data_IF_592147255850
#
_entry.id   IF_592147255850
#
_cell.length_a   1.000
_cell.length_b   1.000
_cell.length_c   1.000
_cell.angle_alpha   90.00
_cell.angle_beta   90.00
_cell.angle_gamma   90.00
#
_symmetry.space_group_name_H-M   'P 1'
#
loop_
_entity.id
_entity.type
_entity.pdbx_description
1 polymer ?
#
# COMPACT_ATOMS: atom_id res chain seq x y z
N UNK A 1 42.73 0.15 -6.51
CA UNK A 1 42.47 -1.05 -6.42
C UNK A 1 41.45 -1.85 -7.34
N UNK A 2 40.09 -1.04 -6.56
CA UNK A 2 38.72 -1.19 -7.28
C UNK A 2 39.06 -0.71 -8.82
N UNK A 3 39.72 0.27 -9.23
CA UNK A 3 39.41 0.55 -10.79
C UNK A 3 40.27 -0.23 -11.65
N UNK A 4 41.34 -0.74 -11.20
CA UNK A 4 42.15 -1.80 -12.43
C UNK A 4 41.31 -3.18 -12.36
N UNK A 5 40.89 -3.68 -11.23
CA UNK A 5 40.30 -4.78 -11.19
C UNK A 5 38.82 -4.34 -12.41
N UNK A 6 37.89 -2.97 -12.67
CA UNK A 6 37.18 -2.58 -13.40
C UNK A 6 37.96 -2.51 -14.33
N UNK A 7 38.89 -2.16 -14.76
CA UNK A 7 39.98 -2.21 -16.28
C UNK A 7 39.74 -3.65 -16.83
N UNK A 8 40.39 -4.54 -16.05
CA UNK A 8 40.28 -6.05 -16.38
C UNK A 8 39.02 -6.67 -16.61
N UNK A 9 38.12 -6.56 -15.90
CA UNK A 9 36.63 -7.20 -16.05
C UNK A 9 36.27 -6.48 -17.20
N UNK A 10 36.37 -5.40 -17.95
CA UNK A 10 35.50 -4.58 -19.04
C UNK A 10 36.56 -4.40 -20.05
N UNK A 11 38.06 -5.15 -20.23
CA UNK A 11 38.50 -5.55 -21.48
C UNK A 11 37.87 -5.86 -22.56
N UNK A 12 37.78 -5.84 -23.99
CA UNK A 12 37.32 -6.80 -24.86
C UNK A 12 37.94 -8.17 -25.07
N UNK A 13 39.13 -7.74 -24.75
CA UNK A 13 39.58 -9.95 -24.92
C UNK A 13 38.71 -10.65 -23.66
N UNK A 14 38.56 -10.01 -22.17
CA UNK A 14 38.19 -10.88 -21.00
C UNK A 14 36.47 -11.32 -21.76
N UNK A 15 35.95 -10.12 -23.06
CA UNK A 15 35.02 -11.01 -23.59
C UNK A 15 34.79 -11.81 -24.83
N UNK A 16 35.77 -12.00 -25.23
CA UNK A 16 36.49 -12.97 -26.09
C UNK A 16 36.00 -14.03 -26.77
N UNK A 17 36.14 -14.81 -25.32
CA UNK A 17 35.24 -16.27 -24.61
C UNK A 17 34.15 -16.36 -24.25
N UNK A 18 33.74 -15.91 -23.86
CA UNK A 18 32.67 -15.75 -22.62
C UNK A 18 31.48 -16.62 -23.44
N UNK A 19 31.17 -17.64 -23.47
CA UNK A 19 29.63 -18.07 -23.70
C UNK A 19 28.35 -17.79 -23.30
N UNK A 20 27.66 -16.87 -24.11
CA UNK A 20 26.55 -16.35 -24.05
C UNK A 20 25.99 -16.52 -22.56
N UNK A 21 26.26 -15.65 -21.85
CA UNK A 21 25.80 -15.21 -20.64
C UNK A 21 24.25 -16.17 -20.25
N UNK A 22 24.00 -17.06 -19.55
CA UNK A 22 22.28 -17.35 -19.70
C UNK A 22 21.63 -16.77 -18.43
N UNK A 23 20.71 -16.11 -18.70
CA UNK A 23 20.12 -15.17 -17.98
C UNK A 23 19.48 -16.25 -17.11
N UNK A 24 18.87 -17.04 -17.17
CA UNK A 24 18.11 -18.14 -16.38
C UNK A 24 19.02 -18.77 -15.29
N UNK A 25 20.17 -19.38 -15.95
CA UNK A 25 20.53 -20.30 -14.59
C UNK A 25 21.33 -19.31 -13.88
N UNK A 26 21.36 -17.91 -13.76
CA UNK A 26 22.28 -17.02 -13.06
C UNK A 26 21.57 -15.60 -12.44
N UNK A 27 20.37 -15.94 -13.07
CA UNK A 27 19.11 -15.06 -11.92
C UNK A 27 19.33 -15.61 -10.04
N UNK A 28 19.84 -14.52 -9.69
CA UNK A 28 19.58 -14.20 -7.93
C UNK A 28 18.66 -13.51 -7.87
N UNK A 29 17.37 -14.21 -7.14
CA UNK A 29 16.42 -13.53 -6.60
C UNK A 29 16.49 -12.55 -6.02
N UNK A 30 16.16 -11.36 -5.72
CA UNK A 30 16.58 -10.06 -4.47
C UNK A 30 16.21 -10.74 -3.66
N UNK A 31 16.84 -10.18 -2.38
CA UNK A 31 16.66 -10.55 -1.09
C UNK A 31 15.07 -10.16 -0.82
N UNK A 32 14.98 -8.37 -0.81
CA UNK A 32 13.90 -7.74 -0.73
C UNK A 32 12.66 -8.46 -1.75
N UNK A 33 12.76 -9.21 -2.84
CA UNK A 33 11.46 -9.58 -3.21
C UNK A 33 11.26 -10.79 -2.80
N UNK A 34 12.27 -11.49 -2.44
CA UNK A 34 11.61 -12.75 -1.54
C UNK A 34 10.85 -12.21 0.03
N UNK A 35 11.32 -11.48 0.38
CA UNK A 35 10.97 -10.98 1.66
C UNK A 35 9.50 -10.67 1.15
N UNK A 36 9.01 -9.58 0.35
CA UNK A 36 7.63 -8.62 -0.21
C UNK A 36 6.91 -10.42 -0.29
N UNK A 37 7.45 -10.68 -1.12
CA UNK A 37 6.71 -12.65 -1.44
C UNK A 37 6.28 -13.01 0.22
N UNK A 38 6.89 -13.16 1.24
CA UNK A 38 6.81 -13.85 2.25
C UNK A 38 5.68 -12.83 2.92
N UNK A 39 5.98 -11.53 3.02
CA UNK A 39 4.98 -10.65 3.65
C UNK A 39 3.68 -11.04 3.38
N UNK A 40 3.36 -10.76 1.54
CA UNK A 40 2.45 -10.88 1.01
C UNK A 40 1.53 -12.21 1.05
N UNK A 41 2.52 -13.26 1.45
CA UNK A 41 1.78 -14.81 1.60
C UNK A 41 1.44 -14.82 3.35
N UNK A 42 1.73 -14.46 4.05
CA UNK A 42 1.45 -14.29 5.62
C UNK A 42 0.11 -12.96 5.91
N UNK A 43 0.20 -11.84 4.91
CA UNK A 43 -1.12 -11.10 5.02
C UNK A 43 -2.39 -11.96 4.76
N UNK A 44 -1.95 -12.42 3.21
CA UNK A 44 -2.90 -13.53 2.83
C UNK A 44 -3.90 -14.23 3.89
N UNK A 45 -3.11 -14.76 4.58
CA UNK A 45 -3.42 -15.83 5.56
C UNK A 45 -4.47 -15.22 6.70
N UNK A 46 -4.48 -13.57 6.76
CA UNK A 46 -5.12 -12.96 7.78
C UNK A 46 -6.35 -12.34 7.13
N UNK A 47 -5.98 -11.43 5.65
CA UNK A 47 -6.91 -10.87 4.80
C UNK A 47 -7.43 -11.67 3.69
N UNK A 48 -8.70 -11.45 3.44
CA UNK A 48 -9.09 -11.71 1.74
C UNK A 48 -9.17 -10.56 0.93
N UNK A 49 -8.88 -9.26 1.66
CA UNK A 49 -9.42 -7.96 0.71
C UNK A 49 -8.11 -8.05 -0.49
N UNK A 50 -8.54 -7.43 -1.50
CA UNK A 50 -7.69 -7.31 -2.64
C UNK A 50 -6.96 -6.12 -2.42
N UNK A 51 -5.95 -5.97 -3.08
CA UNK A 51 -5.03 -4.64 -2.44
C UNK A 51 -5.71 -3.36 -3.94
N UNK A 52 -5.76 -2.12 -3.81
CA UNK A 52 -6.61 -1.30 -4.34
C UNK A 52 -6.02 -1.34 -6.18
N UNK A 53 -6.91 -1.31 -7.01
CA UNK A 53 -6.58 -1.50 -8.32
C UNK A 53 -7.72 0.32 -8.81
N UNK A 54 -6.87 1.01 -9.32
CA UNK A 54 -7.70 2.22 -9.75
C UNK A 54 -8.67 2.41 -10.70
N UNK A 55 -8.69 0.58 -11.58
CA UNK A 55 -9.57 0.31 -12.12
C UNK A 55 -10.89 -0.22 -11.93
N UNK A 56 -10.91 -0.48 -10.77
CA UNK A 56 -11.90 -1.61 -9.91
C UNK A 56 -11.64 -1.13 -8.33
N UNK A 57 -12.31 0.26 -8.19
CA UNK A 57 -12.12 0.76 -7.00
C UNK A 57 -13.58 0.47 -5.71
N UNK A 58 -14.42 -0.09 -6.97
CA UNK A 58 -15.79 -0.50 -6.09
C UNK A 58 -15.94 -2.07 -5.56
N UNK A 59 -14.06 -2.85 -5.72
CA UNK A 59 -14.32 -4.14 -5.51
C UNK A 59 -13.91 -4.36 -3.94
N UNK A 60 -13.66 -3.40 -3.10
CA UNK A 60 -13.08 -3.41 -2.16
C UNK A 60 -14.24 -3.09 -0.82
N UNK A 61 -15.66 -3.60 -1.10
CA UNK A 61 -16.17 -3.25 -0.01
C UNK A 61 -16.12 -4.42 0.81
N UNK A 62 -15.75 -3.85 2.23
CA UNK A 62 -15.87 -5.04 3.05
C UNK A 62 -17.01 -6.14 2.92
N UNK A 63 -16.65 -7.70 3.06
CA UNK A 63 -17.84 -8.30 3.21
C UNK A 63 -18.16 -8.57 4.83
N UNK A 64 -19.64 -8.21 5.01
CA UNK A 64 -20.34 -7.58 6.24
C UNK A 64 -21.03 -9.44 6.79
N UNK A 65 -21.21 -10.05 5.87
CA UNK A 65 -21.33 -11.53 6.00
C UNK A 65 -20.97 -12.41 6.81
N UNK A 66 -18.93 -12.29 6.64
CA UNK A 66 -18.18 -13.54 7.61
C UNK A 66 -18.22 -13.16 8.49
N UNK A 67 -18.36 -14.33 9.94
CA UNK A 67 -18.25 -14.02 11.06
C UNK A 67 -17.04 -13.51 11.71
N UNK A 68 -16.11 -13.71 11.14
CA UNK A 68 -14.71 -12.81 11.56
C UNK A 68 -14.66 -11.54 10.16
N UNK A 69 -14.38 -10.29 10.92
CA UNK A 69 -13.75 -8.81 10.64
C UNK A 69 -12.68 -9.20 9.76
N UNK A 70 -12.65 -9.23 8.64
CA UNK A 70 -11.37 -8.12 7.90
C UNK A 70 -11.07 -7.20 7.93
N UNK A 71 -9.87 -6.63 9.15
CA UNK A 71 -9.60 -5.29 9.36
C UNK A 71 -8.39 -4.61 8.88
N UNK A 72 -7.85 -5.54 8.04
CA UNK A 72 -7.10 -4.53 7.45
C UNK A 72 -8.05 -4.66 6.31
N UNK A 73 -9.01 -5.04 5.59
CA UNK A 73 -10.06 -5.05 4.54
C UNK A 73 -10.83 -3.43 4.95
N UNK A 74 -11.21 -3.65 6.21
CA UNK A 74 -11.84 -2.45 6.44
C UNK A 74 -10.83 -0.94 6.56
N UNK A 75 -10.32 -0.87 7.04
CA UNK A 75 -9.30 0.06 7.28
C UNK A 75 -8.39 0.61 5.47
N UNK A 76 -8.44 -0.58 4.87
CA UNK A 76 -8.44 -0.31 3.35
C UNK A 76 -9.25 0.50 2.60
N UNK A 77 -10.80 0.30 3.21
CA UNK A 77 -11.99 0.80 2.86
C UNK A 77 -12.19 2.17 3.10
N UNK A 78 -12.15 2.57 3.96
CA UNK A 78 -12.16 3.61 5.01
C UNK A 78 -11.05 4.45 4.16
N UNK A 79 -9.48 4.00 4.02
CA UNK A 79 -8.46 4.76 2.98
C UNK A 79 -9.12 5.07 1.73
N UNK A 80 -9.73 4.00 0.95
CA UNK A 80 -10.19 4.20 -0.15
C UNK A 80 -11.33 5.32 -0.27
N UNK A 81 -11.79 5.44 0.47
CA UNK A 81 -13.24 6.29 0.95
C UNK A 81 -12.69 7.86 1.41
N UNK A 82 -11.69 8.06 1.90
CA UNK A 82 -11.11 9.47 2.46
C UNK A 82 -10.14 9.70 1.16
N UNK A 83 -9.87 9.03 -0.11
CA UNK A 83 -8.72 9.46 -0.90
C UNK A 83 -9.96 9.56 -2.51
N UNK A 84 -11.26 8.67 -2.05
CA UNK A 84 -11.90 8.88 -3.85
C UNK A 84 -11.99 10.09 -4.12
N UNK A 85 -12.26 11.49 -3.67
CA UNK A 85 -12.39 12.47 -4.00
C UNK A 85 -11.66 13.61 -3.42
N UNK A 86 -11.47 14.30 -4.07
CA UNK A 86 -10.41 15.38 -3.32
C UNK A 86 -11.67 16.18 -2.37
N UNK A 87 -12.69 16.51 -2.31
CA UNK A 87 -13.42 16.72 -1.76
C UNK A 87 -13.16 16.19 -0.29
N UNK A 88 -13.74 14.84 -0.25
CA UNK A 88 -13.03 14.19 0.92
C UNK A 88 -11.91 14.06 1.43
N UNK A 89 -10.50 14.00 0.63
CA UNK A 89 -9.31 14.52 1.36
C UNK A 89 -9.31 15.72 1.79
N UNK A 90 -9.62 16.50 1.06
CA UNK A 90 -9.99 17.59 1.99
C UNK A 90 -10.52 18.16 3.93
N UNK A 91 -11.50 17.65 3.32
CA UNK A 91 -12.21 17.21 4.69
C UNK A 91 -11.62 16.56 5.97
N UNK A 92 -11.17 15.37 5.42
CA UNK A 92 -9.96 14.93 6.27
C UNK A 92 -8.68 15.97 6.36
N UNK A 93 -8.16 16.57 5.45
CA UNK A 93 -7.54 17.74 6.30
C UNK A 93 -7.53 18.80 7.16
N UNK A 94 -9.02 18.90 7.03
CA UNK A 94 -9.67 20.13 7.37
C UNK A 94 -9.55 19.57 8.92
N UNK A 95 -10.35 18.53 8.99
CA UNK A 95 -10.29 17.62 10.68
C UNK A 95 -9.56 18.20 11.52
N UNK A 96 -8.31 17.62 10.94
CA UNK A 96 -6.45 17.45 11.75
C UNK A 96 -6.12 19.14 11.60
N UNK A 97 -6.62 19.49 11.08
CA UNK A 97 -6.24 21.15 11.48
C UNK A 97 -6.68 22.25 12.28
N UNK A 98 -8.34 21.29 12.38
CA UNK A 98 -9.54 21.91 14.02
C UNK A 98 -8.71 21.16 15.29
N UNK A 99 -8.07 20.11 15.13
CA UNK A 99 -7.75 19.44 16.31
C UNK A 99 -6.40 19.52 16.46
N UNK A 100 -5.97 20.62 15.72
CA UNK A 100 -4.53 20.91 16.07
C UNK A 100 -2.99 20.19 16.12
N UNK A 101 -2.93 19.91 14.63
CA UNK A 101 -2.10 19.06 14.21
C UNK A 101 -1.03 19.93 13.57
N UNK A 102 0.51 20.15 13.99
CA UNK A 102 1.35 21.27 12.95
C UNK A 102 1.94 20.66 11.73
N UNK A 103 1.57 19.19 11.41
CA UNK A 103 1.79 18.69 10.00
C UNK A 103 0.43 18.06 9.96
N UNK A 104 -0.39 17.87 9.03
CA UNK A 104 -1.21 16.82 8.45
C UNK A 104 -0.98 15.78 7.63
N UNK A 105 -1.25 14.61 8.15
CA UNK A 105 -0.52 13.25 7.23
C UNK A 105 -1.43 12.84 6.45
N UNK A 106 -1.26 12.38 5.51
CA UNK A 106 -2.31 11.68 4.52
C UNK A 106 -2.51 10.42 4.38
N UNK A 107 -3.39 9.88 4.73
CA UNK A 107 -4.16 8.30 4.66
C UNK A 107 -2.85 7.70 3.91
N UNK A 108 -2.52 6.51 3.26
CA UNK A 108 -2.25 6.04 2.28
C UNK A 108 -2.68 4.77 1.26
N UNK A 109 -3.08 4.80 0.35
CA UNK A 109 -3.58 3.66 -0.03
C UNK A 109 -2.86 2.23 -0.14
N UNK A 110 -3.28 1.08 0.14
CA UNK A 110 -2.35 -0.17 0.17
C UNK A 110 -2.48 -0.81 -1.96
N UNK A 111 -1.38 -0.68 -1.74
CA UNK A 111 -1.06 -0.92 -3.57
C UNK A 111 -0.15 -2.14 -3.64
N UNK A 112 -0.05 -2.81 -4.68
CA UNK A 112 0.49 -4.04 -4.78
C UNK A 112 1.83 -3.61 -5.18
N UNK A 113 2.35 -2.59 -5.64
CA UNK A 113 3.29 -2.43 -6.44
C UNK A 113 4.82 -2.24 -5.03
N UNK A 114 3.80 -1.37 -4.18
CA UNK A 114 4.88 -1.25 -3.02
C UNK A 114 4.96 -2.08 -1.88
N UNK A 115 6.30 -2.73 -1.74
CA UNK A 115 6.71 -3.81 -0.90
C UNK A 115 6.44 -3.46 0.48
N UNK A 116 5.93 -2.69 0.93
CA UNK A 116 5.37 -1.83 2.45
C UNK A 116 4.30 -0.99 2.49
N UNK A 117 3.21 -1.35 1.69
CA UNK A 117 1.99 -0.50 1.36
C UNK A 117 0.80 -0.87 2.67
N UNK A 118 0.70 -1.83 2.47
CA UNK A 118 0.03 -2.06 3.70
C UNK A 118 0.32 -2.29 5.19
N UNK A 119 1.89 -2.00 5.42
CA UNK A 119 2.41 -1.61 6.95
C UNK A 119 2.23 -0.15 6.66
N UNK A 120 2.17 0.59 5.84
CA UNK A 120 2.26 2.18 5.66
C UNK A 120 0.71 2.63 5.94
N UNK A 121 -0.15 2.23 5.23
CA UNK A 121 -1.71 2.28 5.28
C UNK A 121 -1.57 1.71 6.71
N UNK A 122 -1.56 0.85 7.86
CA UNK A 122 -1.75 0.58 9.08
C UNK A 122 -1.03 1.29 10.06
N UNK A 123 0.27 1.62 9.98
CA UNK A 123 0.74 2.58 10.76
C UNK A 123 0.00 4.24 11.06
N UNK A 124 -0.49 4.30 9.62
CA UNK A 124 -1.09 5.83 9.49
C UNK A 124 -2.00 5.99 9.81
N UNK A 125 -3.58 4.72 9.42
CA UNK A 125 -4.56 4.40 9.70
C UNK A 125 -4.62 4.64 11.79
N UNK A 126 -3.60 3.97 12.41
CA UNK A 126 -3.73 3.89 13.72
C UNK A 126 -3.10 5.53 14.15
N UNK A 127 -2.25 6.08 13.42
CA UNK A 127 -2.03 6.96 14.21
C UNK A 127 -3.03 7.92 14.59
N UNK A 128 -3.66 8.21 12.98
CA UNK A 128 -5.23 8.99 12.54
C UNK A 128 -6.27 8.19 13.13
N UNK A 129 -6.12 7.44 13.84
CA UNK A 129 -7.37 6.94 14.31
C UNK A 129 -8.36 7.85 15.03
N UNK A 130 -8.14 9.23 15.66
CA UNK A 130 -9.53 9.78 16.32
C UNK A 130 -9.79 10.87 14.86
N UNK A 131 -8.92 10.78 14.00
CA UNK A 131 -9.50 12.22 12.64
C UNK A 131 -9.98 11.15 11.86
N UNK A 132 -9.94 9.65 11.60
CA UNK A 132 -10.68 8.63 11.15
C UNK A 132 -12.18 8.57 11.90
N UNK A 133 -12.40 8.55 13.17
CA UNK A 133 -13.74 8.29 13.29
C UNK A 133 -14.26 9.61 13.34
N UNK A 134 -14.07 10.78 13.47
CA UNK A 134 -14.65 12.10 13.07
C UNK A 134 -14.73 12.34 11.96
N UNK A 135 -13.77 11.78 11.03
CA UNK A 135 -14.22 11.70 9.12
C UNK A 135 -15.52 10.62 9.23
N UNK A 136 -15.86 9.41 9.35
CA UNK A 136 -16.40 8.72 9.50
C UNK A 136 -18.26 9.01 9.65
N UNK A 137 -17.95 9.44 10.87
CA UNK A 137 -18.96 10.60 11.69
C UNK A 137 -19.85 11.43 10.49
N UNK A 138 -18.84 13.01 10.26
CA UNK A 138 -19.46 13.57 9.05
C UNK A 138 -19.73 12.81 7.59
N UNK A 139 -18.68 12.11 7.41
CA UNK A 139 -19.63 11.36 6.02
C UNK A 139 -21.02 10.99 6.23
N UNK A 140 -20.85 10.26 7.54
CA UNK A 140 -22.57 9.72 7.89
C UNK A 140 -23.25 10.19 7.85
N UNK A 141 -23.49 11.53 8.18
CA UNK A 141 -24.11 12.68 8.28
C UNK A 141 -24.19 13.13 7.10
N UNK A 142 -23.25 13.53 6.01
CA UNK A 142 -23.51 14.24 4.49
C UNK A 142 -24.49 13.03 4.03
N UNK A 143 -24.33 11.77 4.41
CA UNK A 143 -24.71 10.90 3.02
C UNK A 143 -26.35 10.72 3.33
N UNK A 144 -26.91 11.00 2.31
CA UNK A 144 -28.46 11.04 1.89
C UNK A 144 -29.25 9.96 1.73
N UNK A 145 -28.69 8.89 0.89
CA UNK A 145 -28.77 7.56 1.28
C UNK A 145 -29.01 7.11 2.50
N UNK A 146 -30.24 6.64 3.08
CA UNK A 146 -29.93 6.05 4.32
C UNK A 146 -29.92 4.80 4.57
N UNK A 147 -29.67 3.70 3.39
CA UNK A 147 -29.02 2.31 3.54
C UNK A 147 -27.58 2.76 3.29
N UNK A 148 -27.10 3.77 2.80
CA UNK A 148 -25.85 3.75 3.49
C UNK A 148 -25.18 4.32 4.18
N UNK A 149 -25.94 5.02 5.20
CA UNK A 149 -26.27 5.66 6.42
C UNK A 149 -25.46 4.93 7.51
#
# INVERSE_FOLDING_TARGET
MLEFVARLMNSHKSRAGMKKWPPTKNHIRCLAHIINLATQAVLQTHSKSKHYDPKEPEKLEPDVEEEYCDEIGLIQSIVVKACSSAKRGQLFKDIQLRESTESTLQLLLDMAVRWSSTYVMLDHAEKLKPFIDTFIYEIGLSEKNLEKR
#
